data_IF_020310260582
#
_entry.id   IF_020310260582
#
_cell.length_a   1.000
_cell.length_b   1.000
_cell.length_c   1.000
_cell.angle_alpha   90.00
_cell.angle_beta   90.00
_cell.angle_gamma   90.00
#
_symmetry.space_group_name_H-M   'P 1'
#
loop_
_entity.id
_entity.type
_entity.pdbx_description
1 polymer ?
#
# COMPACT_ATOMS: atom_id res chain seq x y z
N UNK A 1 -5.38 15.85 -21.08
CA UNK A 1 -4.96 16.42 -19.78
C UNK A 1 -3.32 15.54 -19.89
N UNK A 2 -2.61 16.53 -19.63
CA UNK A 2 -0.94 16.16 -18.79
C UNK A 2 -0.66 16.41 -17.43
N UNK A 3 -0.65 15.49 -16.40
CA UNK A 3 -0.95 15.87 -15.02
C UNK A 3 0.64 16.59 -15.29
N UNK A 4 0.35 17.89 -14.75
CA UNK A 4 2.09 18.47 -14.51
C UNK A 4 2.55 18.75 -13.57
N UNK A 5 1.99 18.17 -12.33
CA UNK A 5 2.74 17.96 -10.83
C UNK A 5 1.45 17.15 -10.08
N UNK A 6 2.53 15.91 -9.64
CA UNK A 6 1.52 15.18 -8.49
C UNK A 6 1.49 15.99 -7.04
N UNK A 7 -0.06 16.02 -6.81
CA UNK A 7 -0.02 16.59 -5.09
C UNK A 7 0.68 15.70 -3.69
N UNK A 8 1.33 16.36 -3.34
CA UNK A 8 2.21 16.02 -2.02
C UNK A 8 1.44 17.10 -0.99
N UNK A 9 0.39 15.74 -0.22
CA UNK A 9 -0.65 16.25 1.01
C UNK A 9 0.11 16.00 1.75
N UNK A 10 0.80 16.96 2.99
CA UNK A 10 0.97 16.93 4.54
C UNK A 10 -0.13 16.63 5.37
N UNK A 11 -0.19 15.60 6.20
CA UNK A 11 -0.87 15.12 7.01
C UNK A 11 -0.12 15.20 8.71
N UNK A 12 0.20 16.20 8.65
CA UNK A 12 1.09 15.83 10.04
C UNK A 12 0.64 16.71 11.33
N UNK A 13 -0.75 17.28 10.99
CA UNK A 13 -2.24 17.85 11.54
C UNK A 13 -2.55 16.63 12.41
N UNK A 14 -3.32 16.43 13.89
CA UNK A 14 -4.15 15.85 14.15
C UNK A 14 -5.07 15.81 13.75
N UNK A 15 -5.72 16.55 13.03
CA UNK A 15 -6.67 16.55 11.99
C UNK A 15 -6.57 16.89 11.04
N UNK A 16 -6.84 16.54 9.59
CA UNK A 16 -6.57 17.16 8.36
C UNK A 16 -7.57 18.41 8.36
N UNK A 17 -6.67 19.55 8.12
CA UNK A 17 -7.25 20.96 7.40
C UNK A 17 -8.15 21.03 6.63
N UNK A 18 -9.49 21.82 6.36
CA UNK A 18 -10.06 21.68 5.25
C UNK A 18 -9.44 21.76 4.52
N UNK A 19 -8.54 22.68 3.84
CA UNK A 19 -7.71 23.20 2.41
C UNK A 19 -6.93 21.51 2.27
N UNK A 20 -6.34 20.31 3.10
CA UNK A 20 -5.75 19.22 2.77
C UNK A 20 -6.69 18.32 2.42
N UNK A 21 -8.16 18.58 3.23
CA UNK A 21 -9.20 17.77 2.81
C UNK A 21 -9.88 17.91 1.60
N UNK A 22 -9.98 19.00 1.16
CA UNK A 22 -10.27 19.23 -0.24
C UNK A 22 -9.23 19.00 -1.56
N UNK A 23 -7.57 19.33 -1.33
CA UNK A 23 -6.63 18.90 -1.72
C UNK A 23 -6.67 17.49 -2.23
N UNK A 24 -6.73 16.37 -1.05
CA UNK A 24 -7.39 15.33 -1.17
C UNK A 24 -8.12 14.63 -1.79
N UNK A 25 -9.67 15.10 -1.66
CA UNK A 25 -10.80 15.12 -2.33
C UNK A 25 -10.55 15.52 -4.14
N UNK A 26 -10.39 16.55 -4.33
CA UNK A 26 -10.03 16.71 -5.66
C UNK A 26 -8.82 15.60 -5.97
N UNK A 27 -7.53 15.35 -5.81
CA UNK A 27 -6.36 14.24 -5.96
C UNK A 27 -7.25 12.68 -6.23
N UNK A 28 -8.27 12.63 -5.75
CA UNK A 28 -8.77 11.43 -6.18
C UNK A 28 -9.94 11.23 -6.93
N UNK A 29 -10.70 12.54 -6.71
CA UNK A 29 -11.74 12.51 -7.91
C UNK A 29 -11.12 12.62 -9.48
N UNK A 30 -9.86 13.35 -10.07
CA UNK A 30 -9.22 14.25 -10.83
C UNK A 30 -8.37 13.62 -11.37
N UNK A 31 -7.36 12.79 -10.59
CA UNK A 31 -6.24 12.58 -10.61
C UNK A 31 -6.17 11.23 -10.14
N UNK A 32 -6.91 10.40 -9.65
CA UNK A 32 -6.58 8.71 -8.66
C UNK A 32 -5.21 8.31 -8.00
N UNK A 33 -4.39 9.65 -7.97
CA UNK A 33 -3.11 9.11 -7.77
C UNK A 33 -2.47 10.37 -6.90
N UNK A 34 -1.45 10.17 -5.80
CA UNK A 34 -0.98 11.62 -4.89
C UNK A 34 -0.17 10.88 -3.89
N UNK A 35 0.77 11.74 -3.44
CA UNK A 35 1.90 11.24 -2.28
C UNK A 35 1.79 11.86 -0.75
N UNK A 36 1.43 11.28 0.35
CA UNK A 36 1.28 11.95 1.21
C UNK A 36 2.77 11.55 2.17
N UNK A 37 2.97 13.05 2.98
CA UNK A 37 4.29 12.98 3.89
C UNK A 37 3.95 13.31 5.46
N UNK A 38 4.57 13.15 6.34
CA UNK A 38 3.68 13.13 7.61
C UNK A 38 2.85 12.40 7.97
N UNK A 39 2.95 11.20 7.87
CA UNK A 39 1.52 10.74 8.08
C UNK A 39 1.87 9.37 9.08
N UNK A 40 2.82 9.84 10.07
CA UNK A 40 3.19 9.57 11.84
C UNK A 40 4.18 7.91 11.12
N UNK A 41 3.77 7.60 10.42
CA UNK A 41 4.78 5.85 10.13
C UNK A 41 6.37 6.29 10.52
N UNK A 42 6.98 5.58 11.48
CA UNK A 42 8.19 6.02 11.70
C UNK A 42 9.39 5.20 10.89
N UNK A 43 10.53 6.10 10.55
CA UNK A 43 11.08 5.70 8.96
C UNK A 43 12.14 4.28 10.00
N UNK A 44 12.06 4.34 11.08
CA UNK A 44 12.67 3.00 11.64
C UNK A 44 12.10 1.73 11.11
N UNK A 45 10.65 1.74 11.53
CA UNK A 45 9.66 0.94 10.67
C UNK A 45 9.76 0.50 9.36
N UNK A 46 9.56 2.15 8.82
CA UNK A 46 9.89 1.77 7.31
C UNK A 46 10.90 0.90 7.06
N UNK A 47 12.54 1.19 7.55
CA UNK A 47 13.90 0.63 7.45
C UNK A 47 13.50 -0.91 7.23
N UNK A 48 13.19 -0.77 8.66
CA UNK A 48 12.61 -2.74 9.22
C UNK A 48 12.23 -3.40 8.19
N UNK A 49 11.32 -3.01 7.59
CA UNK A 49 10.27 -3.23 6.94
C UNK A 49 10.58 -3.43 5.30
N UNK A 50 11.56 -2.48 4.45
CA UNK A 50 11.98 -2.65 3.55
C UNK A 50 13.08 -4.05 3.56
N UNK A 51 14.11 -3.63 4.68
CA UNK A 51 14.94 -4.57 4.59
C UNK A 51 14.68 -6.48 4.88
N UNK A 52 13.50 -6.38 5.63
CA UNK A 52 12.42 -7.24 5.79
C UNK A 52 12.50 -8.24 4.65
N UNK A 53 12.08 -7.12 3.29
CA UNK A 53 11.38 -7.43 2.42
C UNK A 53 12.52 -7.77 1.30
N UNK A 54 13.50 -7.14 1.60
CA UNK A 54 14.69 -7.81 1.01
C UNK A 54 15.18 -8.83 1.13
N UNK A 55 15.27 -9.12 2.42
CA UNK A 55 15.74 -10.69 2.87
C UNK A 55 14.73 -11.66 2.14
N UNK A 56 13.67 -11.70 2.39
CA UNK A 56 12.60 -12.70 1.73
C UNK A 56 13.01 -12.43 0.07
N UNK A 57 12.74 -11.41 -0.66
CA UNK A 57 13.03 -11.79 -1.97
C UNK A 57 14.10 -12.52 -2.60
N UNK A 58 15.51 -12.56 -1.43
CA UNK A 58 17.00 -12.55 -2.10
C UNK A 58 17.01 -13.91 -1.52
N UNK A 59 15.71 -14.50 -1.14
CA UNK A 59 15.88 -15.91 -0.46
C UNK A 59 15.89 -16.87 -1.34
N UNK A 60 16.07 -18.03 -1.44
CA UNK A 60 15.96 -19.44 -2.73
C UNK A 60 14.44 -19.32 -2.83
N UNK A 61 14.49 -19.63 -4.08
CA UNK A 61 12.81 -20.09 -4.83
C UNK A 61 11.95 -21.30 -3.86
N UNK A 62 12.76 -22.39 -3.89
CA UNK A 62 12.39 -23.36 -3.22
C UNK A 62 12.00 -22.93 -1.56
N UNK A 63 12.35 -22.18 -1.01
CA UNK A 63 12.10 -21.22 0.08
C UNK A 63 10.87 -20.70 0.08
N UNK A 64 11.23 -19.66 -1.62
CA UNK A 64 9.69 -19.33 -1.46
C UNK A 64 8.26 -19.83 -1.89
N UNK A 65 8.71 -20.56 -2.43
CA UNK A 65 7.43 -21.79 -3.04
C UNK A 65 7.36 -22.32 -1.71
N UNK A 66 7.65 -22.80 -0.56
CA UNK A 66 6.99 -23.39 0.26
C UNK A 66 5.93 -22.39 1.02
N UNK A 67 5.72 -21.23 0.46
CA UNK A 67 4.96 -19.99 1.68
C UNK A 67 3.82 -19.61 0.15
N UNK A 68 3.69 -20.67 -0.81
CA UNK A 68 3.25 -20.86 -2.17
C UNK A 68 1.53 -21.32 -1.25
N UNK A 69 0.25 -20.46 -1.28
CA UNK A 69 -0.85 -20.78 -0.92
C UNK A 69 -1.38 -21.95 -1.87
N UNK A 70 -2.35 -23.27 -1.44
CA UNK A 70 -3.22 -24.10 -1.71
C UNK A 70 -4.41 -23.44 -2.17
N UNK A 71 -4.92 -22.61 -1.91
CA UNK A 71 -6.13 -21.96 -2.00
C UNK A 71 -5.90 -21.29 -3.26
N UNK A 72 -6.76 -21.65 -4.40
CA UNK A 72 -7.10 -21.24 -6.08
C UNK A 72 -7.37 -19.85 -5.66
N UNK A 73 -6.60 -18.36 -5.74
CA UNK A 73 -7.38 -17.60 -5.79
C UNK A 73 -8.64 -17.00 -6.99
N UNK A 74 -9.79 -16.17 -6.62
CA UNK A 74 -10.57 -16.23 -7.36
C UNK A 74 -9.76 -14.93 -8.32
N UNK A 75 -8.53 -14.50 -8.15
CA UNK A 75 -7.87 -13.58 -9.06
C UNK A 75 -7.55 -14.10 -9.97
N UNK A 76 -7.39 -14.03 -11.76
CA UNK A 76 -7.12 -14.67 -12.50
C UNK A 76 -5.18 -14.30 -12.25
N UNK A 77 -4.70 -15.27 -12.87
CA UNK A 77 -2.87 -15.07 -12.43
C UNK A 77 -2.14 -13.85 -13.26
N UNK A 78 -2.97 -13.28 -14.12
CA UNK A 78 -2.47 -12.00 -14.55
C UNK A 78 -2.85 -10.86 -14.53
N UNK A 79 -3.77 -10.75 -13.48
CA UNK A 79 -3.67 -9.55 -12.71
C UNK A 79 -3.25 -9.55 -11.24
N UNK A 80 -2.56 -10.54 -10.83
CA UNK A 80 -0.79 -10.45 -10.26
C UNK A 80 -0.02 -9.55 -10.71
N UNK A 81 0.05 -8.36 -9.90
CA UNK A 81 1.02 -7.19 -10.22
C UNK A 81 2.44 -8.40 -9.29
N UNK A 82 3.64 -7.95 -9.55
CA UNK A 82 5.00 -9.07 -8.39
C UNK A 82 4.34 -8.94 -7.46
N UNK A 83 3.90 -8.15 -6.84
CA UNK A 83 3.73 -7.58 -5.51
C UNK A 83 2.79 -8.50 -4.68
N UNK A 84 1.90 -9.41 -5.36
CA UNK A 84 0.96 -9.85 -5.24
C UNK A 84 0.90 -11.95 -5.22
N UNK A 85 1.86 -12.02 -6.19
CA UNK A 85 2.84 -12.47 -5.72
C UNK A 85 3.14 -13.05 -4.04
N UNK A 86 3.58 -12.46 -3.75
CA UNK A 86 3.85 -11.99 -1.98
C UNK A 86 3.76 -12.03 -1.06
N UNK A 87 2.95 -13.49 -0.49
CA UNK A 87 2.77 -13.33 1.41
C UNK A 87 1.82 -12.60 1.61
N UNK A 88 0.67 -13.58 2.33
CA UNK A 88 -0.78 -12.67 3.15
C UNK A 88 0.15 -12.02 3.93
N UNK A 89 0.11 -10.65 4.26
CA UNK A 89 0.01 -9.99 5.23
C UNK A 89 -0.80 -10.07 6.19
N UNK A 90 -0.91 -10.64 7.10
CA UNK A 90 -2.38 -10.92 7.74
C UNK A 90 -2.66 -8.73 8.13
N UNK A 91 -3.36 -8.42 7.42
CA UNK A 91 -4.19 -7.15 8.04
C UNK A 91 -4.92 -7.15 8.45
N UNK A 92 -5.72 -5.85 9.23
CA UNK A 92 -6.47 -5.96 10.05
C UNK A 92 -7.75 -6.56 9.44
N UNK A 93 -9.30 -6.79 10.17
CA UNK A 93 -10.10 -7.52 9.21
C UNK A 93 -10.69 -6.53 8.49
N UNK A 94 -10.73 -6.40 6.98
CA UNK A 94 -11.26 -5.36 6.34
C UNK A 94 -13.16 -6.26 6.34
N UNK A 95 -13.15 -7.53 6.44
CA UNK A 95 -14.54 -7.88 6.38
C UNK A 95 -15.49 -6.82 7.14
N UNK A 96 -14.98 -6.78 8.06
CA UNK A 96 -15.58 -5.92 9.41
C UNK A 96 -16.15 -4.45 9.16
N UNK A 97 -14.94 -3.73 8.05
CA UNK A 97 -15.41 -2.00 7.70
C UNK A 97 -16.19 -2.11 6.37
N UNK A 98 -16.65 -3.10 5.93
CA UNK A 98 -17.79 -3.36 4.93
C UNK A 98 -19.28 -3.34 5.75
N UNK A 99 -19.26 -3.31 7.27
CA UNK A 99 -20.36 -3.36 7.15
C UNK A 99 -21.05 -2.19 8.30
N UNK A 100 -20.62 -0.93 7.57
CA UNK A 100 -20.42 0.17 8.74
C UNK A 100 -21.60 1.36 7.36
#
# INVERSE_FOLDING_TARGET
MSIEEVPVIDISSQSLSESNADSLRRACNELGFFFIRKHGVSMEFYQKLISGADQLFSSPEETKQKLKLEISPYTPKFVLSPFTESFKVSGPNFSTSAAA
#
